data_IF_510432403103
#
_entry.id   IF_510432403103
#
_cell.length_a   1.000
_cell.length_b   1.000
_cell.length_c   1.000
_cell.angle_alpha   90.00
_cell.angle_beta   90.00
_cell.angle_gamma   90.00
#
_symmetry.space_group_name_H-M   'P 1'
#
loop_
_entity.id
_entity.type
_entity.pdbx_description
1 polymer ?
#
# COMPACT_ATOMS: atom_id res chain seq x y z
N UNK A 1 -48.09 12.03 -22.91
CA UNK A 1 -47.34 12.69 -21.50
C UNK A 1 -47.50 12.34 -20.37
N UNK A 2 -47.03 10.67 -20.07
CA UNK A 2 -47.49 10.27 -18.88
C UNK A 2 -46.60 10.81 -17.54
N UNK A 3 -47.10 11.71 -16.63
CA UNK A 3 -46.19 11.83 -15.38
C UNK A 3 -46.25 10.67 -14.13
N UNK A 4 -44.85 10.48 -14.56
CA UNK A 4 -44.73 9.20 -13.23
C UNK A 4 -45.14 9.63 -11.78
N UNK A 5 -45.59 9.58 -10.94
CA UNK A 5 -45.22 9.64 -9.70
C UNK A 5 -44.02 9.59 -8.96
N UNK A 6 -43.22 11.14 -8.60
CA UNK A 6 -42.11 10.69 -7.86
C UNK A 6 -42.32 10.37 -6.07
N UNK A 7 -41.93 9.37 -5.61
CA UNK A 7 -42.05 9.01 -4.36
C UNK A 7 -41.71 9.82 -3.10
N UNK A 8 -41.25 10.81 -3.33
CA UNK A 8 -41.13 12.39 -2.26
C UNK A 8 -40.66 13.52 -2.82
N UNK A 9 -41.78 14.12 -3.33
CA UNK A 9 -41.22 15.05 -4.27
C UNK A 9 -40.79 16.16 -3.41
N UNK A 10 -40.77 16.53 -1.78
CA UNK A 10 -40.12 17.37 -1.32
C UNK A 10 -38.66 16.79 -0.21
N UNK A 11 -37.77 17.21 -0.14
CA UNK A 11 -37.08 16.80 1.02
C UNK A 11 -37.43 16.31 2.33
N UNK A 12 -38.62 16.92 2.49
CA UNK A 12 -39.28 16.48 3.86
C UNK A 12 -39.47 15.47 3.80
N UNK A 13 -40.69 15.15 2.34
CA UNK A 13 -41.49 13.44 2.21
C UNK A 13 -39.93 12.50 2.15
N UNK A 14 -39.00 12.70 1.39
CA UNK A 14 -37.56 11.81 1.70
C UNK A 14 -37.27 11.77 2.75
N UNK A 15 -36.88 12.82 3.75
CA UNK A 15 -36.63 12.46 4.86
C UNK A 15 -37.56 11.88 6.25
N UNK A 16 -38.96 11.90 6.02
CA UNK A 16 -39.53 11.03 6.32
C UNK A 16 -39.76 9.31 5.75
N UNK A 17 -39.73 9.00 4.66
CA UNK A 17 -39.48 7.95 4.10
C UNK A 17 -38.19 6.84 4.69
N UNK A 18 -37.27 7.79 4.64
CA UNK A 18 -35.81 7.31 5.25
C UNK A 18 -36.30 6.96 6.89
N UNK A 19 -36.94 7.63 7.44
CA UNK A 19 -37.33 7.07 9.05
C UNK A 19 -37.94 5.95 9.04
N UNK A 20 -39.03 5.97 8.18
CA UNK A 20 -39.57 4.70 8.38
C UNK A 20 -38.77 3.40 7.61
N UNK A 21 -38.31 3.45 6.45
CA UNK A 21 -37.39 2.69 6.09
C UNK A 21 -36.11 2.06 7.50
N UNK A 22 -36.35 3.18 8.03
CA UNK A 22 -34.76 3.34 9.76
C UNK A 22 -35.66 2.53 10.76
N UNK A 23 -37.19 1.90 10.61
CA UNK A 23 -37.91 1.64 12.01
C UNK A 23 -37.25 -0.16 11.48
N UNK A 24 -37.28 -0.55 13.08
CA UNK A 24 -37.08 -1.63 13.34
C UNK A 24 -38.36 -3.00 13.40
N UNK A 25 -38.27 -4.03 13.25
CA UNK A 25 -39.71 -4.69 13.34
C UNK A 25 -39.02 -5.27 15.16
N UNK A 26 -39.57 -6.85 14.89
CA UNK A 26 -39.88 -7.57 15.79
C UNK A 26 -39.08 -8.70 15.52
N UNK A 27 -38.25 -8.66 14.49
CA UNK A 27 -36.82 -9.54 14.17
C UNK A 27 -35.54 -8.70 14.21
N UNK A 28 -35.90 -7.69 14.53
CA UNK A 28 -34.58 -6.31 14.66
C UNK A 28 -34.34 -6.18 12.67
N UNK A 29 -35.53 -6.39 11.82
CA UNK A 29 -35.54 -6.22 10.44
C UNK A 29 -35.20 -4.39 10.16
N UNK A 30 -34.94 -3.84 9.82
CA UNK A 30 -34.85 -2.58 9.30
C UNK A 30 -35.52 -2.36 7.70
N UNK A 31 -36.88 -1.48 7.27
CA UNK A 31 -37.07 -1.19 5.98
C UNK A 31 -36.12 -1.49 4.83
N UNK A 32 -35.32 -0.94 4.80
CA UNK A 32 -34.05 -1.21 4.08
C UNK A 32 -33.51 -2.57 3.88
N UNK A 33 -33.65 -3.19 4.88
CA UNK A 33 -32.84 -4.63 5.15
C UNK A 33 -34.02 -5.74 4.17
N UNK A 34 -35.17 -5.43 4.72
CA UNK A 34 -36.13 -6.02 3.99
C UNK A 34 -36.22 -5.98 2.66
N UNK A 35 -36.03 -4.39 2.18
CA UNK A 35 -36.28 -4.01 0.70
C UNK A 35 -34.67 -5.02 0.29
N UNK A 36 -33.43 -4.98 0.85
CA UNK A 36 -32.67 -5.93 -0.07
C UNK A 36 -33.20 -7.17 -0.17
N UNK A 37 -33.63 -8.29 1.15
CA UNK A 37 -33.67 -9.22 0.63
C UNK A 37 -35.01 -9.36 -0.31
N UNK A 38 -36.38 -8.85 -0.18
CA UNK A 38 -37.43 -8.93 -0.96
C UNK A 38 -37.76 -8.44 -2.19
N UNK A 39 -37.57 -7.18 -2.26
CA UNK A 39 -37.58 -6.11 -3.26
C UNK A 39 -36.81 -5.12 -3.46
N UNK A 40 -35.37 -6.49 -4.02
CA UNK A 40 -34.06 -5.66 -4.38
C UNK A 40 -34.15 -4.64 -5.63
N UNK A 41 -35.02 -4.40 -6.40
CA UNK A 41 -35.13 -3.39 -7.33
C UNK A 41 -35.38 -2.08 -6.56
N UNK A 42 -36.12 -2.31 -5.36
CA UNK A 42 -36.49 -0.89 -4.61
C UNK A 42 -35.18 0.00 -3.84
N UNK A 43 -34.39 -1.08 -4.05
CA UNK A 43 -32.89 -0.78 -3.02
C UNK A 43 -32.73 0.43 -3.56
N UNK A 44 -32.29 0.82 -4.57
CA UNK A 44 -31.35 1.82 -5.52
C UNK A 44 -31.88 3.21 -5.53
N UNK A 45 -33.23 2.96 -5.59
CA UNK A 45 -34.27 4.13 -5.18
C UNK A 45 -34.16 4.35 -3.37
N UNK A 46 -34.27 3.62 -2.63
CA UNK A 46 -34.32 3.89 -1.36
C UNK A 46 -33.17 4.44 -0.88
N UNK A 47 -31.69 4.07 -1.47
CA UNK A 47 -30.80 4.53 -0.88
C UNK A 47 -30.42 6.11 -1.71
N UNK A 48 -31.08 6.19 -2.88
CA UNK A 48 -31.08 7.32 -3.83
C UNK A 48 -31.71 8.40 -2.87
N UNK A 49 -32.73 8.34 -1.79
CA UNK A 49 -33.42 8.71 -1.04
C UNK A 49 -32.64 10.12 -0.20
N UNK A 50 -31.61 9.40 0.22
CA UNK A 50 -30.69 10.32 1.28
C UNK A 50 -30.03 11.29 0.96
N UNK A 51 -30.57 12.48 0.54
CA UNK A 51 -29.83 13.41 -0.09
C UNK A 51 -28.95 14.60 1.31
N UNK A 52 -29.40 14.42 2.28
CA UNK A 52 -28.41 15.25 3.45
C UNK A 52 -28.04 14.39 4.21
N UNK A 53 -26.84 15.26 5.06
CA UNK A 53 -26.10 14.19 5.94
C UNK A 53 -26.93 13.43 6.65
N UNK A 54 -27.77 14.09 7.44
CA UNK A 54 -28.43 13.25 8.55
C UNK A 54 -29.13 12.12 7.77
N UNK A 55 -30.14 12.03 6.53
CA UNK A 55 -30.69 10.88 6.41
C UNK A 55 -29.54 10.27 5.61
N UNK A 56 -28.24 10.28 5.39
CA UNK A 56 -27.21 9.28 4.97
C UNK A 56 -27.25 8.55 6.00
N UNK A 57 -26.53 9.27 7.34
CA UNK A 57 -26.50 8.70 8.45
C UNK A 57 -27.58 8.05 9.08
N UNK A 58 -28.44 8.08 8.91
CA UNK A 58 -29.55 7.35 9.59
C UNK A 58 -29.78 6.08 8.36
N UNK A 59 -29.92 6.03 7.74
CA UNK A 59 -29.84 4.51 6.43
C UNK A 59 -28.52 4.18 6.71
N UNK A 60 -27.50 4.75 7.67
CA UNK A 60 -26.01 4.01 7.36
C UNK A 60 -26.31 3.27 8.58
N UNK A 61 -26.69 3.57 9.84
CA UNK A 61 -27.30 3.50 11.27
C UNK A 61 -27.99 1.87 10.51
N UNK A 62 -28.49 2.12 9.86
CA UNK A 62 -30.26 1.33 9.49
C UNK A 62 -29.77 -0.23 8.88
N UNK A 63 -28.47 0.46 7.98
CA UNK A 63 -27.99 -1.18 7.06
C UNK A 63 -26.71 -1.43 8.21
N UNK A 64 -26.31 -1.24 9.61
CA UNK A 64 -25.59 -1.89 10.54
C UNK A 64 -26.26 -2.31 11.28
N UNK A 65 -27.68 -1.86 11.39
CA UNK A 65 -28.52 -2.27 12.02
C UNK A 65 -28.26 -4.42 12.13
N UNK A 66 -28.06 -5.45 13.50
CA UNK A 66 -27.92 -6.65 13.69
C UNK A 66 -29.02 -6.86 14.04
N UNK A 67 -29.23 -8.11 13.25
CA UNK A 67 -30.38 -8.44 13.36
C UNK A 67 -30.19 -10.36 14.54
N UNK A 68 -31.12 -10.71 14.97
CA UNK A 68 -31.87 -11.88 15.29
C UNK A 68 -30.74 -13.09 15.11
N UNK A 69 -29.98 -12.79 13.69
CA UNK A 69 -29.71 -13.94 13.51
C UNK A 69 -28.24 -13.54 13.30
N UNK A 70 -27.46 -12.60 13.87
CA UNK A 70 -26.36 -11.76 13.53
C UNK A 70 -26.22 -11.16 12.02
N UNK A 71 -27.40 -10.73 11.32
CA UNK A 71 -27.04 -10.47 9.46
C UNK A 71 -27.09 -8.89 10.10
N UNK A 72 -26.59 -8.21 9.51
CA UNK A 72 -26.49 -6.70 9.10
C UNK A 72 -27.14 -6.84 7.82
N UNK A 73 -27.85 -5.22 7.69
CA UNK A 73 -28.51 -4.84 6.53
C UNK A 73 -27.84 -4.75 5.07
N UNK A 74 -26.05 -4.83 5.44
CA UNK A 74 -24.88 -4.50 4.89
C UNK A 74 -24.72 -5.97 4.18
N UNK A 75 -24.76 -6.42 5.03
CA UNK A 75 -24.55 -8.58 4.72
C UNK A 75 -25.15 -8.54 3.95
N UNK A 76 -26.87 -8.46 4.29
CA UNK A 76 -28.01 -8.74 2.96
C UNK A 76 -27.77 -8.39 1.62
N UNK A 77 -27.53 -7.40 1.96
CA UNK A 77 -26.75 -6.63 0.54
C UNK A 77 -25.83 -6.90 -0.69
N UNK A 78 -24.80 -7.60 0.45
CA UNK A 78 -23.87 -8.32 -0.52
C UNK A 78 -24.01 -9.71 -0.37
N UNK A 79 -25.45 -10.06 -0.08
CA UNK A 79 -25.75 -11.47 -0.23
C UNK A 79 -26.76 -11.48 -1.50
N UNK A 80 -27.76 -10.37 -1.39
CA UNK A 80 -28.56 -10.50 -2.33
C UNK A 80 -28.49 -9.37 -3.14
N UNK A 81 -27.94 -8.57 -3.37
CA UNK A 81 -28.33 -6.92 -4.37
C UNK A 81 -26.78 -6.53 -4.17
N UNK A 82 -25.85 -7.29 -4.66
CA UNK A 82 -24.33 -6.78 -4.74
C UNK A 82 -23.78 -5.76 -5.03
N UNK A 83 -24.45 -5.43 -6.46
CA UNK A 83 -24.10 -4.16 -6.92
C UNK A 83 -24.45 -3.11 -6.00
N UNK A 84 -25.62 -2.95 -5.28
CA UNK A 84 -26.14 -1.84 -4.48
C UNK A 84 -25.09 -1.40 -3.66
N UNK A 85 -24.45 -2.78 -3.30
CA UNK A 85 -23.41 -2.14 -1.84
C UNK A 85 -22.50 -1.27 -2.22
N UNK A 86 -21.96 -0.39 -2.97
CA UNK A 86 -21.07 0.44 -4.04
C UNK A 86 -21.55 1.85 -3.04
N UNK A 87 -23.10 1.94 -3.45
CA UNK A 87 -23.79 2.91 -3.05
C UNK A 87 -24.40 3.25 -1.78
N UNK A 88 -25.11 1.95 -1.02
CA UNK A 88 -24.71 1.89 0.43
C UNK A 88 -23.37 2.25 1.18
N UNK A 89 -22.05 1.83 0.96
CA UNK A 89 -21.01 2.01 1.05
C UNK A 89 -20.55 3.80 0.83
N UNK A 90 -21.09 4.10 -0.16
CA UNK A 90 -21.46 5.75 -0.54
C UNK A 90 -21.84 6.47 0.62
N UNK A 91 -22.67 6.25 1.36
CA UNK A 91 -23.39 6.81 2.24
C UNK A 91 -22.78 7.42 3.34
N UNK A 92 -22.07 6.41 3.59
CA UNK A 92 -20.89 6.98 4.92
C UNK A 92 -19.67 7.69 4.20
N UNK A 93 -20.36 9.09 4.58
CA UNK A 93 -19.44 10.03 4.79
C UNK A 93 -18.77 10.57 5.51
N UNK A 94 -19.10 10.53 6.66
CA UNK A 94 -18.14 10.88 8.31
C UNK A 94 -17.37 9.72 8.50
N UNK A 95 -16.51 9.82 9.52
CA UNK A 95 -15.71 9.12 9.87
C UNK A 95 -16.38 8.14 10.77
N UNK A 96 -17.11 8.50 11.59
CA UNK A 96 -17.99 7.73 12.60
C UNK A 96 -18.66 6.41 11.57
N UNK A 97 -19.95 6.80 10.70
CA UNK A 97 -20.69 6.46 10.00
C UNK A 97 -19.84 5.42 9.05
N UNK A 98 -18.49 5.65 8.66
CA UNK A 98 -17.39 4.88 8.19
C UNK A 98 -17.15 3.29 8.85
N UNK A 99 -16.63 3.84 10.27
CA UNK A 99 -16.14 2.77 11.21
C UNK A 99 -17.30 2.09 11.53
N UNK A 100 -18.71 2.78 12.06
CA UNK A 100 -19.83 1.81 11.92
C UNK A 100 -19.88 0.75 11.01
N UNK A 101 -20.13 1.22 9.36
CA UNK A 101 -20.67 0.02 8.62
C UNK A 101 -19.30 -0.82 7.95
N UNK A 102 -18.11 -0.65 8.69
CA UNK A 102 -16.65 -1.39 8.57
C UNK A 102 -17.28 -2.05 9.50
N UNK A 103 -17.71 -2.19 10.85
CA UNK A 103 -17.90 -3.01 11.76
C UNK A 103 -19.18 -3.76 11.23
N UNK A 104 -20.56 -3.52 10.79
CA UNK A 104 -21.55 -3.81 10.21
C UNK A 104 -20.68 -5.09 9.08
N UNK A 105 -20.12 -4.38 7.92
CA UNK A 105 -19.09 -5.54 7.37
C UNK A 105 -18.44 -6.72 7.88
N UNK A 106 -17.38 -6.45 8.79
CA UNK A 106 -16.48 -7.60 9.90
C UNK A 106 -17.83 -8.04 10.79
N UNK A 107 -18.96 -7.80 10.91
CA UNK A 107 -19.75 -8.68 11.88
C UNK A 107 -20.05 -9.90 11.13
N UNK A 108 -19.80 -10.90 12.79
CA UNK A 108 -19.51 -12.20 12.12
C UNK A 108 -21.67 -13.24 12.09
N UNK A 109 -21.72 -13.63 11.33
CA UNK A 109 -23.07 -14.36 11.06
C UNK A 109 -23.24 -15.53 11.90
N UNK A 110 -24.43 -16.00 12.10
CA UNK A 110 -24.60 -17.51 12.60
C UNK A 110 -23.74 -19.08 11.74
N UNK A 111 -23.04 -18.59 10.78
CA UNK A 111 -22.67 -19.17 10.07
C UNK A 111 -21.12 -18.89 9.75
N UNK A 112 -20.71 -17.95 10.66
CA UNK A 112 -19.45 -17.60 10.97
C UNK A 112 -18.84 -17.04 9.65
N UNK A 113 -19.34 -16.40 9.12
CA UNK A 113 -19.49 -15.27 7.94
C UNK A 113 -19.14 -14.10 8.17
N UNK A 114 -18.38 -13.42 7.44
CA UNK A 114 -18.75 -11.73 7.51
C UNK A 114 -19.29 -11.50 6.45
N UNK A 115 -20.12 -10.16 5.81
CA UNK A 115 -20.03 -9.10 5.04
C UNK A 115 -19.18 -9.28 4.34
N UNK A 116 -17.78 -8.90 4.57
CA UNK A 116 -16.59 -8.49 3.72
C UNK A 116 -16.16 -9.62 3.58
N UNK A 117 -16.33 -10.90 3.82
CA UNK A 117 -15.78 -12.47 3.65
C UNK A 117 -16.53 -12.57 1.85
N UNK A 118 -17.72 -12.32 2.01
CA UNK A 118 -18.82 -12.49 1.03
C UNK A 118 -18.33 -11.83 0.03
N UNK A 119 -18.20 -10.70 0.07
CA UNK A 119 -17.92 -9.31 -0.98
C UNK A 119 -16.53 -10.23 -1.29
N UNK A 120 -15.69 -10.57 -0.88
CA UNK A 120 -14.59 -10.82 -1.07
C UNK A 120 -14.42 -12.02 -2.28
N UNK A 121 -14.83 -13.35 -1.35
CA UNK A 121 -15.29 -14.82 -2.66
C UNK A 121 -16.17 -14.13 -3.38
N UNK A 122 -17.25 -13.70 -3.64
CA UNK A 122 -18.30 -13.28 -5.14
C UNK A 122 -17.98 -11.94 -5.86
N UNK A 123 -17.68 -10.92 -5.02
CA UNK A 123 -17.84 -9.51 -5.47
C UNK A 123 -16.58 -9.18 -5.30
N UNK A 124 -15.29 -9.62 -5.81
CA UNK A 124 -13.84 -8.79 -5.34
C UNK A 124 -13.76 -7.62 -5.65
N UNK A 125 -14.40 -7.02 -6.68
CA UNK A 125 -14.45 -5.30 -7.25
C UNK A 125 -14.81 -4.42 -6.26
N UNK A 126 -15.22 -5.01 -5.13
CA UNK A 126 -16.22 -4.28 -4.26
C UNK A 126 -15.25 -4.00 -2.84
N UNK A 127 -14.01 -4.58 -2.73
CA UNK A 127 -13.61 -4.63 -1.40
C UNK A 127 -12.70 -3.22 -1.69
N UNK A 128 -12.28 -2.33 -2.58
CA UNK A 128 -11.81 -1.47 -2.31
C UNK A 128 -12.61 -0.23 -2.11
N UNK A 129 -14.05 -0.52 -1.83
CA UNK A 129 -14.80 0.75 -1.56
C UNK A 129 -15.11 -0.10 -0.16
N UNK A 130 -15.37 -1.35 0.05
CA UNK A 130 -15.10 -1.66 1.69
C UNK A 130 -13.86 -0.85 2.73
N UNK A 131 -12.35 -1.41 2.04
CA UNK A 131 -11.50 -0.76 2.62
C UNK A 131 -11.32 0.30 2.72
N UNK A 132 -12.05 1.44 1.50
CA UNK A 132 -12.27 2.97 1.59
C UNK A 132 -12.97 3.49 3.22
N UNK A 133 -13.62 2.38 3.80
CA UNK A 133 -14.11 2.92 5.32
C UNK A 133 -13.00 2.83 5.87
N UNK A 134 -12.49 1.99 5.96
CA UNK A 134 -11.45 1.68 7.25
C UNK A 134 -10.37 3.48 7.61
N UNK A 135 -10.70 4.45 7.98
CA UNK A 135 -9.95 5.77 8.04
C UNK A 135 -9.22 5.39 9.64
N UNK A 136 -9.15 5.11 10.29
CA UNK A 136 -8.74 4.98 12.15
C UNK A 136 -8.06 3.56 12.03
N UNK A 137 -7.25 4.13 13.07
CA UNK A 137 -6.12 2.73 13.83
C UNK A 137 -6.89 1.27 14.54
N UNK A 138 -8.14 1.92 14.81
CA UNK A 138 -9.03 1.01 15.18
C UNK A 138 -9.51 0.43 14.12
N UNK A 139 -10.22 1.00 13.25
CA UNK A 139 -10.76 0.31 11.64
C UNK A 139 -10.15 -0.58 11.08
N UNK A 140 -8.33 -0.27 11.06
CA UNK A 140 -7.53 -1.28 10.37
C UNK A 140 -7.13 -2.30 11.40
N UNK A 141 -7.47 -2.81 12.87
CA UNK A 141 -7.08 -3.31 13.62
C UNK A 141 -8.34 -4.42 13.70
N UNK A 142 -9.26 -3.69 13.92
CA UNK A 142 -10.62 -4.68 13.47
C UNK A 142 -10.67 -5.33 12.02
N UNK A 143 -10.04 -4.63 10.87
CA UNK A 143 -10.44 -5.41 9.51
C UNK A 143 -9.65 -6.39 9.76
N UNK A 144 -8.14 -6.10 10.39
CA UNK A 144 -7.03 -7.39 10.13
C UNK A 144 -7.46 -8.75 11.48
N UNK A 145 -8.07 -8.26 12.24
CA UNK A 145 -8.89 -9.37 13.19
C UNK A 145 -10.09 -10.26 12.70
N UNK A 146 -10.71 -9.66 11.95
CA UNK A 146 -12.56 -10.09 11.13
C UNK A 146 -11.56 -11.13 9.86
N UNK A 147 -10.64 -11.15 9.13
CA UNK A 147 -10.44 -11.47 7.85
C UNK A 147 -9.37 -12.52 8.45
N UNK A 148 -9.71 -13.85 7.76
CA UNK A 148 -8.51 -15.24 8.31
C UNK A 148 -7.12 -15.01 7.10
N UNK A 149 -6.25 -15.61 7.40
CA UNK A 149 -4.76 -15.61 6.48
C UNK A 149 -5.33 -15.42 4.95
N UNK A 150 -5.93 -16.88 4.54
CA UNK A 150 -6.80 -16.93 3.13
C UNK A 150 -7.21 -16.15 3.21
N UNK A 151 -8.02 -15.22 3.56
CA UNK A 151 -8.64 -14.27 3.38
C UNK A 151 -8.28 -12.88 2.99
N UNK A 152 -7.19 -12.34 3.94
CA UNK A 152 -6.19 -11.24 3.41
C UNK A 152 -4.89 -11.59 2.36
N UNK A 153 -4.63 -12.69 1.89
CA UNK A 153 -4.01 -12.79 1.21
C UNK A 153 -4.90 -12.95 -0.47
N UNK A 154 -6.10 -12.88 -0.38
CA UNK A 154 -6.89 -12.72 -1.55
C UNK A 154 -7.06 -11.06 -1.58
N UNK A 155 -7.58 -10.28 -0.60
CA UNK A 155 -7.63 -8.73 -0.66
C UNK A 155 -6.11 -8.79 -1.55
N UNK A 156 -4.75 -8.83 -0.86
CA UNK A 156 -3.53 -8.35 -1.17
C UNK A 156 -3.64 -8.76 -2.53
N UNK A 157 -4.19 -9.73 -3.41
CA UNK A 157 -4.04 -10.20 -4.62
C UNK A 157 -4.53 -9.19 -5.40
N UNK A 158 -6.10 -9.00 -5.06
CA UNK A 158 -7.01 -8.65 -5.35
C UNK A 158 -6.70 -6.56 -5.36
N UNK A 159 -5.79 -6.38 -4.65
CA UNK A 159 -5.38 -4.72 -4.70
C UNK A 159 -4.32 -4.82 -5.43
N UNK A 160 -3.24 -5.92 -5.77
CA UNK A 160 -2.42 -6.09 -7.41
C UNK A 160 -2.68 -6.13 -7.76
N UNK A 161 -4.14 -6.66 -8.71
CA UNK A 161 -4.70 -6.62 -9.54
C UNK A 161 -4.66 -5.03 -10.64
N UNK A 162 -4.20 -5.79 -11.43
CA UNK A 162 -4.33 -4.43 -12.97
C UNK A 162 -5.63 -4.48 -13.17
N UNK A 163 -6.84 -3.41 -13.34
CA UNK A 163 -7.89 -3.22 -14.14
C UNK A 163 -7.25 -2.70 -15.62
N UNK A 164 -8.25 -2.34 -16.62
CA UNK A 164 -8.36 -2.43 -18.03
C UNK A 164 -7.81 -0.29 -17.70
N UNK A 165 -7.58 0.19 -16.59
CA UNK A 165 -6.97 1.74 -16.62
C UNK A 165 -5.58 1.61 -16.97
N UNK A 166 -4.47 0.58 -16.41
CA UNK A 166 -3.58 0.41 -15.51
C UNK A 166 -3.25 0.51 -14.80
N UNK A 167 -4.38 0.68 -13.86
CA UNK A 167 -4.32 0.73 -12.30
C UNK A 167 -4.22 -0.08 -11.42
N UNK A 168 -3.55 -0.43 -10.43
CA UNK A 168 -3.71 -1.36 -8.92
C UNK A 168 -5.08 -1.28 -8.28
N UNK A 169 -5.14 -2.23 -7.26
CA UNK A 169 -6.74 -1.29 -6.23
C UNK A 169 -6.37 -0.76 -5.39
N UNK A 170 -4.81 -1.20 -4.80
CA UNK A 170 -4.37 -0.18 -4.06
C UNK A 170 -3.82 1.37 -4.30
N UNK A 171 -3.63 1.18 -5.81
CA UNK A 171 -3.52 2.91 -6.04
C UNK A 171 -4.42 3.40 -5.84
N UNK A 172 -5.75 3.16 -6.82
CA UNK A 172 -7.19 3.85 -6.83
C UNK A 172 -7.46 4.21 -5.34
N UNK A 173 -6.98 3.63 -4.22
CA UNK A 173 -7.38 3.23 -2.76
C UNK A 173 -6.34 4.49 -2.60
N UNK A 174 -4.99 4.41 -2.79
CA UNK A 174 -4.67 5.97 -2.58
C UNK A 174 -4.95 6.92 -3.11
N UNK A 175 -5.13 7.31 -3.90
CA UNK A 175 -5.71 8.69 -5.05
C UNK A 175 -7.47 8.51 -3.71
N UNK A 176 -8.00 7.98 -4.10
CA UNK A 176 -9.55 8.30 -3.44
C UNK A 176 -9.72 8.40 -1.79
N UNK A 177 -8.86 7.30 -1.16
CA UNK A 177 -9.85 7.02 0.38
C UNK A 177 -7.81 6.72 1.11
N UNK A 178 -6.69 7.85 1.08
CA UNK A 178 -5.49 7.68 1.65
C UNK A 178 -5.68 7.87 2.72
N UNK A 179 -6.60 8.03 3.89
CA UNK A 179 -6.59 7.65 5.38
C UNK A 179 -6.27 5.94 5.12
N UNK A 180 -7.12 5.26 4.17
CA UNK A 180 -7.49 3.80 4.63
C UNK A 180 -6.13 2.78 3.77
N UNK A 181 -5.22 3.46 3.37
CA UNK A 181 -3.80 2.77 2.66
C UNK A 181 -3.59 2.33 3.68
N UNK A 182 -3.24 2.39 4.96
CA UNK A 182 -2.46 1.96 5.85
C UNK A 182 -2.97 0.17 6.63
N UNK A 183 -4.80 0.40 6.18
CA UNK A 183 -5.37 -0.54 6.23
C UNK A 183 -4.90 -1.88 5.61
N UNK A 184 -4.65 -1.46 4.58
CA UNK A 184 -4.90 -2.19 3.45
C UNK A 184 -3.68 -3.11 3.50
N UNK A 185 -2.38 -2.29 3.54
CA UNK A 185 -1.04 -2.63 3.89
C UNK A 185 -0.80 -3.53 4.50
N UNK A 186 -1.97 -3.46 6.03
CA UNK A 186 -1.63 -4.20 6.23
C UNK A 186 -2.27 -5.75 6.85
N UNK A 187 -2.83 -5.71 6.06
CA UNK A 187 -3.60 -7.16 6.05
C UNK A 187 -2.23 -7.94 4.94
N UNK A 188 -0.69 -7.83 4.75
CA UNK A 188 0.04 -8.32 4.24
C UNK A 188 0.66 -9.11 5.32
N UNK A 189 0.34 -9.69 5.85
CA UNK A 189 1.29 -10.38 6.96
C UNK A 189 2.36 -11.49 6.43
N UNK A 190 2.19 -12.47 5.18
CA UNK A 190 3.16 -13.02 4.59
C UNK A 190 4.30 -12.47 3.93
N UNK A 191 5.37 -13.48 4.13
CA UNK A 191 6.37 -12.59 3.05
C UNK A 191 6.21 -12.33 1.76
N UNK A 192 4.76 -13.27 1.23
CA UNK A 192 4.57 -13.19 -0.09
C UNK A 192 3.80 -12.07 -0.50
N UNK A 193 3.30 -12.57 0.26
CA UNK A 193 1.69 -10.89 0.01
C UNK A 193 2.59 -9.91 0.26
N UNK A 194 3.84 -9.41 1.07
CA UNK A 194 4.46 -8.30 1.48
C UNK A 194 5.09 -8.22 0.26
N UNK A 195 5.61 -9.18 -0.58
CA UNK A 195 6.53 -9.28 -1.81
C UNK A 195 5.75 -8.88 -2.99
N UNK A 196 4.24 -9.30 -3.11
CA UNK A 196 2.84 -8.54 -4.16
C UNK A 196 2.79 -7.52 -3.90
N UNK A 197 2.70 -6.89 -2.69
CA UNK A 197 2.55 -5.31 -2.61
C UNK A 197 3.79 -4.20 -2.77
N UNK A 198 4.77 -4.83 -2.67
CA UNK A 198 6.24 -4.23 -3.03
C UNK A 198 6.26 -3.73 -4.68
N UNK A 199 5.97 -5.18 -5.12
CA UNK A 199 6.55 -5.47 -6.89
C UNK A 199 5.14 -4.48 -7.35
N UNK A 200 3.44 -4.39 -6.78
CA UNK A 200 3.16 -3.99 -7.32
C UNK A 200 2.92 -2.16 -6.84
N UNK A 201 3.47 -1.54 -6.10
CA UNK A 201 4.18 -0.56 -5.69
C UNK A 201 4.70 0.17 -6.40
N UNK A 202 6.14 -0.84 -6.80
CA UNK A 202 7.41 -0.39 -7.93
C UNK A 202 6.60 -0.47 -9.49
N UNK A 203 5.68 -1.14 -9.82
CA UNK A 203 4.96 -1.08 -11.51
C UNK A 203 4.71 0.06 -11.53
N UNK A 204 5.21 0.46 -12.70
CA UNK A 204 4.76 1.93 -13.55
C UNK A 204 3.49 1.45 -14.29
N UNK A 205 2.34 2.44 -13.94
CA UNK A 205 1.25 2.32 -14.58
C UNK A 205 1.25 3.42 -15.86
N UNK A 206 -0.03 2.96 -16.62
CA UNK A 206 -0.55 3.93 -17.76
C UNK A 206 0.25 5.19 -17.59
N UNK A 207 -0.08 5.86 -16.36
CA UNK A 207 -0.03 7.46 -16.10
C UNK A 207 1.69 7.39 -15.68
N UNK A 208 2.57 6.72 -16.12
CA UNK A 208 3.73 6.71 -15.88
C UNK A 208 4.43 6.69 -14.64
N UNK A 209 3.47 7.15 -13.67
CA UNK A 209 4.05 6.88 -12.04
C UNK A 209 3.88 5.38 -11.68
N UNK A 210 4.70 5.07 -10.40
CA UNK A 210 4.79 4.05 -9.50
C UNK A 210 3.30 4.11 -8.59
N UNK A 211 3.09 3.26 -7.87
CA UNK A 211 2.50 2.76 -6.60
C UNK A 211 2.97 3.93 -5.69
N UNK A 212 4.51 3.50 -5.34
CA UNK A 212 5.34 4.27 -4.40
C UNK A 212 5.26 6.10 -5.06
N UNK A 213 5.29 6.24 -6.23
CA UNK A 213 4.98 8.17 -6.23
C UNK A 213 3.40 8.30 -6.31
N UNK A 214 2.35 7.69 -6.31
CA UNK A 214 1.29 8.16 -6.09
C UNK A 214 1.13 8.01 -4.42
N UNK A 215 1.53 7.40 -3.11
CA UNK A 215 1.75 7.56 -2.38
C UNK A 215 2.17 8.43 -1.61
N UNK A 216 3.20 9.02 -1.98
CA UNK A 216 3.88 10.27 -1.87
C UNK A 216 3.09 11.50 -1.98
N UNK A 217 2.12 11.29 -3.06
CA UNK A 217 1.60 12.43 -3.77
C UNK A 217 -0.06 12.35 -2.76
N UNK A 218 -0.53 11.75 -2.42
CA UNK A 218 -2.10 11.67 -2.26
C UNK A 218 -1.87 10.33 -0.68
N UNK A 219 -1.27 9.78 -0.30
CA UNK A 219 -0.95 8.91 1.10
C UNK A 219 0.77 9.26 1.45
N UNK A 220 0.84 10.82 1.67
CA UNK A 220 2.13 10.40 2.48
C UNK A 220 2.76 10.12 4.01
N UNK A 221 1.82 10.56 4.62
CA UNK A 221 1.55 9.31 6.12
C UNK A 221 1.87 7.48 5.82
N UNK A 222 1.72 7.29 4.63
CA UNK A 222 1.47 5.96 4.28
C UNK A 222 2.65 5.03 3.74
N UNK A 223 3.46 6.46 3.03
CA UNK A 223 4.68 5.50 2.73
C UNK A 223 5.60 4.86 3.45
N UNK A 224 5.74 5.28 4.89
CA UNK A 224 6.69 4.33 5.62
C UNK A 224 6.25 3.12 5.69
N UNK A 225 4.46 2.91 5.96
CA UNK A 225 4.22 1.83 6.05
C UNK A 225 4.54 0.41 4.99
N UNK A 226 4.15 1.32 3.15
CA UNK A 226 4.57 0.76 1.95
C UNK A 226 6.61 0.33 2.52
N UNK A 227 7.29 1.04 2.87
CA UNK A 227 8.55 0.44 2.96
C UNK A 227 8.75 -0.32 4.17
N UNK A 228 7.97 -0.80 5.10
CA UNK A 228 7.94 -1.38 5.98
C UNK A 228 8.10 -2.81 5.34
N UNK A 229 7.07 -2.86 4.26
CA UNK A 229 6.67 -4.03 3.54
C UNK A 229 7.95 -4.62 2.81
N UNK A 230 8.80 -4.16 2.73
CA UNK A 230 10.19 -4.58 2.43
C UNK A 230 11.44 -5.60 3.45
N UNK A 231 10.58 -6.44 3.51
CA UNK A 231 11.05 -7.75 4.20
C UNK A 231 12.41 -8.52 3.92
N UNK A 232 12.65 -8.40 2.25
CA UNK A 232 13.97 -9.16 2.07
C UNK A 232 15.08 -8.40 1.41
N UNK A 233 16.03 -8.49 0.79
CA UNK A 233 16.90 -8.08 -0.44
C UNK A 233 16.62 -7.62 -1.33
N UNK A 234 15.73 -8.93 -2.49
CA UNK A 234 15.28 -8.38 -3.30
C UNK A 234 13.92 -7.03 -2.63
N UNK A 235 13.23 -7.40 -2.32
CA UNK A 235 11.95 -6.22 -1.64
C UNK A 235 13.17 -4.84 -1.93
N UNK A 236 13.38 -4.81 -1.12
CA UNK A 236 14.40 -3.62 -1.16
C UNK A 236 15.19 -2.66 -2.43
N UNK A 237 16.02 -3.45 -2.43
CA UNK A 237 16.33 -3.66 -4.57
C UNK A 237 15.21 -3.20 -5.05
N UNK A 238 14.00 -3.67 -5.15
CA UNK A 238 13.10 -3.54 -6.45
C UNK A 238 12.80 -2.02 -5.67
N UNK A 239 12.52 -1.34 -4.34
CA UNK A 239 12.09 -0.03 -3.68
C UNK A 239 13.14 1.06 -4.19
N UNK A 240 14.21 0.45 -3.96
CA UNK A 240 15.45 1.28 -4.44
C UNK A 240 15.24 1.85 -6.18
N UNK A 241 15.17 0.71 -6.60
CA UNK A 241 15.08 0.85 -8.47
C UNK A 241 13.80 2.24 -8.46
N UNK A 242 12.60 1.56 -8.17
CA UNK A 242 11.67 2.46 -7.86
C UNK A 242 11.85 4.16 -7.37
N UNK A 243 12.11 4.31 -6.35
CA UNK A 243 12.86 5.52 -5.88
C UNK A 243 13.74 6.09 -6.32
N UNK A 244 14.57 5.42 -7.41
CA UNK A 244 15.17 6.01 -8.43
C UNK A 244 14.58 6.56 -9.71
N UNK A 245 13.22 6.05 -9.73
CA UNK A 245 12.99 6.21 -11.19
C UNK A 245 13.55 5.28 -12.24
N UNK A 246 13.88 4.07 -12.10
CA UNK A 246 14.27 3.35 -12.99
C UNK A 246 13.07 2.38 -13.16
N UNK A 247 12.84 2.35 -14.22
CA UNK A 247 11.68 1.11 -14.64
C UNK A 247 12.51 -0.21 -15.27
N UNK A 248 12.32 -1.22 -14.34
CA UNK A 248 12.88 -2.78 -14.87
C UNK A 248 11.67 -3.18 -15.63
N UNK A 249 11.76 -4.15 -16.64
CA UNK A 249 10.56 -4.50 -17.54
C UNK A 249 10.97 -6.25 -17.03
N UNK A 250 11.96 -6.55 -16.40
CA UNK A 250 12.36 -7.57 -16.34
C UNK A 250 13.31 -8.33 -14.54
N UNK A 251 12.27 -8.46 -13.63
CA UNK A 251 12.77 -8.09 -12.49
C UNK A 251 13.46 -9.52 -12.06
N UNK A 252 13.54 -10.33 -12.72
CA UNK A 252 14.19 -11.93 -12.80
C UNK A 252 15.57 -12.03 -12.62
N UNK A 253 15.82 -10.77 -14.09
CA UNK A 253 17.60 -10.34 -13.41
C UNK A 253 18.24 -9.61 -12.23
N UNK A 254 17.27 -9.10 -11.66
CA UNK A 254 17.97 -8.71 -10.07
C UNK A 254 17.38 -9.81 -9.65
N UNK A 255 16.84 -10.36 -9.58
CA UNK A 255 16.39 -11.61 -8.49
C UNK A 255 17.58 -12.57 -8.51
N UNK A 256 17.97 -12.60 -9.97
CA UNK A 256 19.07 -13.95 -10.28
C UNK A 256 20.74 -13.31 -9.78
N UNK A 257 20.41 -11.80 -9.51
CA UNK A 257 21.82 -11.62 -8.86
C UNK A 257 21.75 -10.60 -7.57
N UNK A 258 22.54 -11.73 -6.61
CA UNK A 258 22.54 -11.31 -5.20
C UNK A 258 23.59 -10.51 -4.99
N UNK A 259 24.89 -10.15 -5.76
CA UNK A 259 25.50 -9.18 -5.96
C UNK A 259 25.31 -7.47 -5.66
N UNK A 260 24.19 -7.45 -7.12
CA UNK A 260 23.47 -6.87 -7.59
C UNK A 260 22.46 -6.17 -6.49
N UNK A 261 21.13 -7.08 -6.20
CA UNK A 261 20.88 -6.96 -4.65
C UNK A 261 21.20 -6.09 -3.68
N UNK A 262 22.33 -6.77 -3.25
CA UNK A 262 23.38 -6.23 -2.23
C UNK A 262 23.60 -4.96 -2.28
N UNK A 263 24.19 -4.10 -3.25
CA UNK A 263 24.12 -2.59 -4.03
C UNK A 263 22.79 -2.23 -3.72
N UNK A 264 22.34 -2.52 -4.47
CA UNK A 264 20.74 -1.70 -4.38
C UNK A 264 20.21 -1.49 -2.86
N UNK A 265 20.49 -2.75 -1.98
CA UNK A 265 19.98 -2.67 -0.84
C UNK A 265 20.99 -1.87 -0.16
N UNK A 266 22.12 -1.62 0.05
CA UNK A 266 23.37 -0.64 0.17
C UNK A 266 22.45 0.73 -0.11
N UNK A 267 22.01 1.60 -0.90
CA UNK A 267 21.08 1.66 -1.78
C UNK A 267 20.23 2.41 -1.02
N UNK A 268 19.30 1.31 -0.53
CA UNK A 268 18.41 1.43 -0.24
C UNK A 268 18.21 1.85 1.67
N UNK A 269 18.92 1.40 2.39
CA UNK A 269 19.11 1.47 3.51
C UNK A 269 19.81 2.81 3.65
N UNK A 270 20.49 3.54 2.73
CA UNK A 270 21.12 4.92 2.72
C UNK A 270 20.26 6.15 2.60
N UNK A 271 19.56 5.24 1.69
CA UNK A 271 18.04 6.62 1.26
C UNK A 271 17.23 6.61 2.67
N UNK A 272 16.70 5.40 3.12
CA UNK A 272 15.80 5.40 3.98
C UNK A 272 16.55 5.98 5.64
N UNK A 273 17.83 5.73 5.63
CA UNK A 273 18.24 6.06 6.89
C UNK A 273 17.94 7.31 7.51
N UNK A 274 16.98 7.17 8.49
CA UNK A 274 16.47 7.63 9.04
C UNK A 274 17.32 9.65 10.38
N UNK A 275 18.19 9.96 9.16
CA UNK A 275 18.97 10.89 9.70
C UNK A 275 19.53 12.31 8.97
N UNK A 276 18.11 12.46 8.36
CA UNK A 276 18.32 13.71 7.66
C UNK A 276 17.51 14.70 7.88
N UNK A 277 17.24 15.39 9.14
CA UNK A 277 16.49 16.23 9.50
C UNK A 277 16.32 17.34 8.90
N UNK A 278 15.04 17.59 8.50
CA UNK A 278 14.29 18.53 7.21
C UNK A 278 14.76 19.82 7.04
N UNK A 279 16.23 19.91 7.16
CA UNK A 279 16.51 21.53 7.24
C UNK A 279 17.84 21.28 6.48
N UNK A 280 18.59 20.48 6.17
CA UNK A 280 19.70 20.31 5.55
C UNK A 280 19.84 19.83 4.03
N UNK A 281 20.39 20.70 3.15
CA UNK A 281 20.91 20.52 2.08
C UNK A 281 21.75 19.66 1.74
N UNK A 282 22.75 19.41 2.76
CA UNK A 282 23.76 18.75 2.59
C UNK A 282 22.92 16.85 2.53
N UNK A 283 21.53 16.69 3.14
CA UNK A 283 21.29 15.34 2.70
C UNK A 283 20.76 15.28 1.19
N UNK A 284 20.40 16.06 0.60
CA UNK A 284 19.45 15.89 -0.76
C UNK A 284 21.26 15.41 -1.68
N UNK A 285 21.84 16.44 -1.67
CA UNK A 285 23.19 15.58 -2.15
C UNK A 285 23.45 14.35 -2.35
N UNK A 286 23.88 13.42 -1.39
CA UNK A 286 24.00 12.51 -0.49
C UNK A 286 22.75 11.46 -1.35
N UNK A 287 21.33 11.79 -1.76
CA UNK A 287 20.21 11.36 -2.32
C UNK A 287 20.34 10.97 -3.59
N UNK A 288 20.68 12.62 -4.15
CA UNK A 288 20.73 12.81 -5.36
C UNK A 288 22.06 11.82 -6.40
N UNK A 289 23.30 11.95 -5.29
CA UNK A 289 24.11 10.80 -5.64
C UNK A 289 24.14 9.33 -5.77
N UNK A 290 23.05 9.31 -4.74
CA UNK A 290 22.33 7.99 -4.67
C UNK A 290 21.58 7.41 -5.47
N UNK A 291 20.55 8.04 -6.55
CA UNK A 291 19.58 8.14 -7.54
C UNK A 291 20.77 7.87 -8.97
N UNK A 292 21.54 8.60 -9.11
CA UNK A 292 22.59 8.61 -9.84
C UNK A 292 23.75 7.29 -10.07
N UNK A 293 23.80 7.02 -8.68
CA UNK A 293 24.33 5.34 -8.39
C UNK A 293 23.40 4.02 -8.98
N UNK A 294 22.50 4.06 -8.57
CA UNK A 294 21.31 3.41 -8.93
C UNK A 294 20.89 3.39 -10.57
N UNK A 295 20.65 4.49 -10.96
CA UNK A 295 20.50 4.45 -12.88
C UNK A 295 22.00 4.25 -13.58
N UNK A 296 22.74 4.46 -12.91
CA UNK A 296 24.37 3.89 -13.79
C UNK A 296 24.19 2.48 -13.48
N UNK A 297 24.18 2.06 -12.35
CA UNK A 297 23.95 0.60 -12.19
C UNK A 297 23.36 0.00 -13.09
N UNK A 298 22.20 0.44 -13.21
CA UNK A 298 20.98 0.04 -14.24
C UNK A 298 21.19 0.05 -15.42
N UNK A 299 21.94 1.19 -15.90
CA UNK A 299 21.77 1.77 -17.42
C UNK A 299 23.37 0.70 -17.88
N UNK A 300 24.31 -0.15 -17.27
CA UNK A 300 25.26 -0.85 -17.66
C UNK A 300 25.05 -2.25 -18.11
N UNK A 301 25.05 -2.80 -19.16
CA UNK A 301 24.80 -3.79 -19.78
C UNK A 301 25.10 -5.26 -19.56
N UNK A 302 26.32 -5.24 -18.42
CA UNK A 302 26.44 -5.90 -17.72
C UNK A 302 26.93 -5.79 -15.93
N UNK A 303 26.19 -6.69 -15.20
CA UNK A 303 26.51 -6.01 -13.53
C UNK A 303 26.93 -7.45 -12.57
N UNK A 304 28.27 -7.83 -13.38
CA UNK A 304 29.09 -8.49 -12.99
C UNK A 304 29.74 -7.60 -11.51
N UNK A 305 30.52 -8.46 -10.78
CA UNK A 305 30.61 -8.34 -8.92
C UNK A 305 31.78 -6.87 -9.93
N UNK A 306 32.51 -7.18 -10.83
CA UNK A 306 34.12 -6.16 -10.79
C UNK A 306 33.37 -4.75 -11.55
N UNK A 307 31.93 -4.34 -12.06
CA UNK A 307 31.47 -3.34 -12.25
C UNK A 307 30.49 -3.14 -11.48
N UNK A 308 29.89 -3.85 -10.34
CA UNK A 308 29.47 -3.22 -9.46
C UNK A 308 29.76 -2.46 -8.57
N UNK A 309 30.97 -3.32 -8.20
CA UNK A 309 32.06 -2.71 -7.34
C UNK A 309 33.04 -1.71 -7.47
N UNK A 310 33.04 -1.44 -8.61
CA UNK A 310 33.20 0.19 -9.63
C UNK A 310 32.33 1.40 -9.79
N UNK A 311 31.24 0.67 -9.76
CA UNK A 311 29.90 1.98 -9.57
C UNK A 311 29.61 1.94 -7.88
N UNK A 312 30.00 1.27 -7.38
CA UNK A 312 30.07 1.73 -5.51
C UNK A 312 30.81 2.58 -5.44
N UNK A 313 31.88 1.79 -5.95
CA UNK A 313 33.57 2.86 -5.78
C UNK A 313 33.36 4.36 -6.08
N UNK A 314 32.34 4.65 -7.54
CA UNK A 314 32.00 5.72 -7.79
C UNK A 314 30.99 6.38 -7.13
N UNK A 315 30.05 6.06 -6.61
CA UNK A 315 29.44 6.12 -5.48
C UNK A 315 29.96 6.87 -4.33
N UNK A 316 30.67 6.30 -3.66
CA UNK A 316 31.97 6.63 -2.72
C UNK A 316 32.57 8.12 -2.65
N UNK A 317 33.25 8.12 -4.68
CA UNK A 317 33.61 9.17 -5.18
C UNK A 317 32.79 10.27 -5.15
N UNK A 318 31.74 10.37 -5.65
CA UNK A 318 30.37 11.18 -6.12
C UNK A 318 30.93 11.39 -7.93
N UNK A 319 29.76 11.90 -8.38
CA UNK A 319 29.15 11.91 -9.58
C UNK A 319 29.36 13.65 -10.18
N UNK A 320 30.08 14.07 -10.46
CA UNK A 320 30.36 15.83 -11.56
C UNK A 320 31.32 16.07 -11.10
N UNK A 321 31.75 17.41 -11.78
CA UNK A 321 32.99 18.14 -10.76
C UNK A 321 33.19 18.68 -9.79
N UNK A 322 32.14 18.97 -9.19
CA UNK A 322 31.86 19.03 -7.75
C UNK A 322 31.16 18.45 -6.71
N UNK A 323 31.10 17.43 -7.14
CA UNK A 323 30.62 16.05 -6.49
C UNK A 323 31.80 16.04 -5.47
N UNK A 324 31.46 15.94 -4.17
CA UNK A 324 31.96 15.37 -2.69
C UNK A 324 32.60 13.99 -2.07
N UNK A 325 33.64 13.30 -1.81
CA UNK A 325 33.75 12.34 -1.93
C UNK A 325 32.98 11.73 -0.41
N UNK A 326 32.30 10.39 -0.08
CA UNK A 326 31.25 10.03 1.01
C UNK A 326 32.60 10.59 2.20
N UNK A 327 32.23 11.19 3.50
CA UNK A 327 32.81 11.19 4.49
C UNK A 327 32.82 9.96 4.98
N UNK A 328 33.37 9.89 6.35
CA UNK A 328 33.51 8.68 7.14
C UNK A 328 32.69 8.65 8.51
N UNK A 329 31.51 9.73 8.48
CA UNK A 329 30.60 9.72 9.77
C UNK A 329 29.53 8.34 9.60
N UNK A 330 28.57 8.27 11.12
CA UNK A 330 27.85 7.26 10.90
C UNK A 330 27.02 7.02 10.03
N UNK A 331 26.41 7.87 9.50
CA UNK A 331 25.40 7.70 8.00
C UNK A 331 25.69 8.26 6.46
N UNK A 332 27.53 7.90 6.37
CA UNK A 332 28.02 8.20 5.53
C UNK A 332 27.64 6.65 3.35
N UNK A 333 27.50 6.89 2.61
CA UNK A 333 27.67 6.08 2.24
C UNK A 333 28.87 4.90 2.29
N UNK A 334 29.88 5.37 2.71
CA UNK A 334 30.74 4.40 3.27
C UNK A 334 30.31 2.88 4.34
N UNK A 335 29.38 3.53 4.71
CA UNK A 335 29.36 2.77 5.64
C UNK A 335 28.51 1.69 5.18
N UNK A 336 27.27 2.16 4.40
CA UNK A 336 26.76 0.52 3.69
C UNK A 336 27.20 0.32 2.53
N UNK A 337 28.05 1.06 1.94
CA UNK A 337 29.29 0.26 0.71
C UNK A 337 30.21 -1.07 1.76
N UNK A 338 30.11 -0.80 2.96
CA UNK A 338 31.01 -1.52 4.01
C UNK A 338 30.09 -2.56 4.57
N UNK A 339 29.31 -2.36 4.93
CA UNK A 339 27.93 -3.33 5.30
C UNK A 339 27.26 -4.28 4.08
N UNK A 340 27.52 -3.59 2.63
CA UNK A 340 27.12 -5.14 1.61
C UNK A 340 27.89 -5.99 1.69
N UNK A 341 28.93 -6.07 2.38
CA UNK A 341 29.95 -7.21 1.88
C UNK A 341 30.68 -7.34 0.83
N UNK A 342 30.40 -6.68 -0.34
CA UNK A 342 31.17 -6.49 -1.47
C UNK A 342 32.61 -6.36 -1.51
N UNK A 343 33.13 -6.01 -0.71
CA UNK A 343 34.52 -5.40 -0.56
C UNK A 343 35.30 -6.25 0.37
N UNK A 344 34.60 -7.67 1.06
CA UNK A 344 34.98 -7.92 2.00
C UNK A 344 33.94 -8.50 2.98
N UNK A 345 34.31 -9.11 4.10
CA UNK A 345 33.11 -9.21 5.35
C UNK A 345 33.59 -8.10 6.26
N UNK A 346 32.20 -7.97 6.78
CA UNK A 346 32.14 -6.66 7.87
C UNK A 346 31.84 -7.41 9.42
N UNK A 347 33.15 -7.34 9.77
CA UNK A 347 33.46 -8.41 11.35
C UNK A 347 32.84 -7.20 12.20
N UNK A 348 33.09 -5.90 12.10
CA UNK A 348 32.62 -5.11 12.94
C UNK A 348 31.53 -3.93 12.44
N UNK A 349 30.23 -3.84 13.51
CA UNK A 349 29.46 -2.66 13.23
C UNK A 349 30.28 -1.43 13.04
N UNK A 350 29.72 -1.33 11.88
CA UNK A 350 30.40 0.64 11.29
C UNK A 350 30.39 1.36 12.13
N UNK A 351 29.60 2.04 13.13
CA UNK A 351 29.11 2.25 14.22
C UNK A 351 29.73 2.28 15.60
N UNK A 352 30.70 0.99 15.70
CA UNK A 352 31.47 0.61 16.88
C UNK A 352 32.66 0.84 16.54
N UNK A 353 33.56 1.26 15.15
CA UNK A 353 34.46 1.51 14.78
C UNK A 353 35.36 2.73 15.04
N UNK A 354 36.33 3.28 15.57
CA UNK A 354 37.01 4.39 15.96
C UNK A 354 37.19 5.03 14.24
N UNK A 355 37.32 6.46 14.11
CA UNK A 355 36.93 7.08 13.19
C UNK A 355 38.33 7.19 11.91
N UNK A 356 39.34 6.38 12.69
CA UNK A 356 40.85 5.32 12.12
C UNK A 356 40.55 5.09 11.10
N UNK A 357 39.77 3.87 12.10
CA UNK A 357 39.63 2.76 11.18
C UNK A 357 38.28 2.94 10.00
N UNK A 358 37.61 3.37 10.21
CA UNK A 358 36.47 4.12 9.37
C UNK A 358 36.95 4.79 8.19
N UNK A 359 38.34 5.42 8.02
CA UNK A 359 38.97 6.24 7.36
C UNK A 359 39.69 4.98 6.35
N UNK A 360 40.60 4.33 7.15
CA UNK A 360 41.03 2.99 6.81
C UNK A 360 39.87 1.80 5.78
N UNK A 361 39.45 1.80 6.16
CA UNK A 361 37.60 1.06 5.19
C UNK A 361 37.60 2.08 4.12
N UNK A 362 37.37 3.26 4.52
CA UNK A 362 37.16 3.90 2.93
C UNK A 362 37.77 4.35 1.95
N UNK A 363 39.56 3.96 2.65
CA UNK A 363 40.20 3.77 1.28
C UNK A 363 40.54 2.59 0.85
N UNK A 364 40.54 1.92 1.78
CA UNK A 364 40.36 0.17 1.52
C UNK A 364 39.60 -0.58 0.43
N UNK A 365 38.23 0.91 0.08
CA UNK A 365 37.09 0.22 -0.75
C UNK A 365 37.25 0.83 -1.90
N UNK A 366 37.65 2.15 -1.78
CA UNK A 366 38.51 3.23 -2.88
C UNK A 366 39.44 2.30 -3.36
N UNK A 367 40.24 1.53 -3.12
CA UNK A 367 41.63 1.33 -3.37
C UNK A 367 41.36 -0.14 -3.77
N UNK A 368 40.46 -0.80 -3.80
CA UNK A 368 39.76 -2.15 -4.14
C UNK A 368 39.77 -2.69 -5.81
N UNK A 369 40.99 -3.46 -5.64
CA UNK A 369 41.31 -4.06 -7.27
C UNK A 369 41.06 -5.41 -7.12
N UNK A 370 40.32 -5.82 -8.17
CA UNK A 370 40.12 -7.22 -8.48
C UNK A 370 41.10 -8.02 -8.73
N UNK A 371 41.57 -9.14 -8.17
CA UNK A 371 42.59 -9.71 -8.75
C UNK A 371 42.00 -10.32 -10.48
N UNK A 372 43.13 -10.47 -10.64
CA UNK A 372 42.84 -10.69 -12.44
C UNK A 372 42.93 -12.54 -12.14
N UNK A 373 41.95 -12.90 -13.05
CA UNK A 373 41.91 -13.98 -13.28
C UNK A 373 42.92 -14.96 -13.87
N UNK A 374 43.76 -15.67 -12.76
CA UNK A 374 44.63 -16.26 -13.40
C UNK A 374 44.78 -16.98 -14.92
N UNK A 375 45.82 -16.87 -15.49
CA UNK A 375 46.10 -17.14 -17.18
C UNK A 375 45.16 -18.83 -17.07
N UNK A 376 44.42 -19.39 -18.13
CA UNK A 376 44.24 -21.00 -18.19
C UNK A 376 45.94 -21.48 -18.81
N UNK A 377 46.19 -22.46 -17.79
CA UNK A 377 46.98 -23.39 -17.56
C UNK A 377 47.12 -24.43 -18.72
#
# INVERSE_FOLDING_TARGET
MLSTPWLAATENDKSKLIVALCQIDRENWTGIKILGQYASESIYAALALATTQEDKSKLTAALCQVDNNNWTGISVLGHCVPESVSLALALATTKQDKSKLLTALCQVDNEGKTGLKVLLDDYPALINAALALATTAEDQSMLTAALSQDDKSKVVTTLCQINDKGKTGLKALACYAPAAVNAALALAITKEDKEKLVMALCRVGNEGWTGLKILECYAPQSVQAALALATTDFDKAILALAQAKVTVNDYDSVRANPNLQKALVAAYDYLNSGRFGWHRTHGNHGKEQTYQFIQNLMAKKNNDLNNIQTEMQQWLKGYGVFSFSSNCNRSSRVRFAYQSELFGQATTPFFEMRDEDRKAIKQAILDFSVPVPAPPH
#
